data_IF_525382659908
#
_entry.id   IF_525382659908
#
_cell.length_a   1.000
_cell.length_b   1.000
_cell.length_c   1.000
_cell.angle_alpha   90.00
_cell.angle_beta   90.00
_cell.angle_gamma   90.00
#
_symmetry.space_group_name_H-M   'P 1'
#
loop_
_entity.id
_entity.type
_entity.pdbx_description
1 polymer ?
#
# COMPACT_ATOMS: atom_id res chain seq x y z
N UNK A 1 6.20 -10.23 10.45
CA UNK A 1 5.75 -10.62 9.76
C UNK A 1 6.16 -9.45 8.38
N UNK A 2 7.23 -9.94 7.93
CA UNK A 2 7.86 -8.99 6.85
C UNK A 2 6.82 -8.76 5.78
N UNK A 3 6.05 -8.02 5.25
CA UNK A 3 5.26 -7.68 3.79
C UNK A 3 6.32 -8.56 2.87
N UNK A 4 6.12 -9.45 1.72
CA UNK A 4 6.84 -10.08 0.67
C UNK A 4 6.89 -8.49 -0.10
N UNK A 5 8.70 -8.41 -0.42
CA UNK A 5 8.90 -7.44 -1.60
C UNK A 5 8.20 -7.78 -2.22
N UNK A 6 7.55 -6.89 -2.86
CA UNK A 6 6.92 -7.04 -4.20
C UNK A 6 7.66 -6.65 -5.27
N UNK A 7 8.80 -7.39 -5.58
CA UNK A 7 9.51 -7.12 -6.78
C UNK A 7 8.80 -7.27 -8.31
N UNK A 8 8.51 -6.68 -8.98
CA UNK A 8 7.99 -6.73 -10.03
C UNK A 8 7.22 -5.24 -10.84
N UNK A 9 6.99 -5.12 -12.32
CA UNK A 9 6.64 -4.35 -12.73
C UNK A 9 5.24 -4.49 -13.03
N UNK A 10 4.26 -3.79 -12.68
CA UNK A 10 2.56 -3.96 -12.98
C UNK A 10 1.90 -2.88 -13.93
N UNK A 11 1.16 -3.23 -14.30
CA UNK A 11 0.27 -2.62 -15.27
C UNK A 11 -1.04 -1.60 -14.66
N UNK A 12 -0.56 -0.74 -14.88
CA UNK A 12 -1.48 0.33 -13.96
C UNK A 12 -3.07 0.30 -14.54
N UNK A 13 -4.37 -0.27 -14.28
CA UNK A 13 -5.79 -0.55 -14.97
C UNK A 13 -5.84 0.92 -15.77
N UNK A 14 -6.19 2.21 -14.42
CA UNK A 14 -6.38 2.88 -15.50
C UNK A 14 -5.23 3.73 -16.06
N UNK A 15 -4.50 3.97 -16.19
CA UNK A 15 -3.70 4.66 -17.12
C UNK A 15 -2.87 3.82 -18.26
N UNK A 16 -3.01 2.45 -17.91
CA UNK A 16 -2.36 1.42 -18.88
C UNK A 16 -0.49 1.27 -19.18
N UNK A 17 -0.33 2.94 -17.99
CA UNK A 17 1.35 2.50 -17.40
C UNK A 17 2.01 1.80 -16.67
N UNK A 18 3.46 1.15 -17.17
CA UNK A 18 3.66 0.33 -16.25
C UNK A 18 4.09 1.25 -14.78
N UNK A 19 4.15 0.23 -13.90
CA UNK A 19 4.41 1.04 -12.52
C UNK A 19 5.34 -0.11 -11.92
N UNK A 20 6.13 0.86 -11.21
CA UNK A 20 6.73 0.10 -10.27
C UNK A 20 6.88 0.17 -9.11
N UNK A 21 6.55 -1.25 -8.37
CA UNK A 21 5.93 -1.61 -7.26
C UNK A 21 7.25 -0.34 -6.26
N UNK A 22 8.66 -0.76 -6.08
CA UNK A 22 9.07 0.26 -5.77
C UNK A 22 9.44 1.75 -5.09
N UNK A 23 8.89 2.12 -6.63
CA UNK A 23 8.37 3.71 -7.10
C UNK A 23 6.86 4.36 -6.48
N UNK A 24 5.69 3.78 -6.49
CA UNK A 24 4.51 3.80 -6.06
C UNK A 24 4.64 4.50 -5.20
N UNK A 25 3.75 6.06 -4.76
CA UNK A 25 3.37 6.77 -3.75
C UNK A 25 2.43 5.82 -2.87
N UNK A 26 2.68 6.13 -1.61
CA UNK A 26 1.89 5.63 -0.66
C UNK A 26 1.06 6.65 0.43
N UNK A 27 -0.20 6.69 0.86
CA UNK A 27 -0.98 7.68 1.68
C UNK A 27 -1.16 6.39 2.57
N UNK A 28 -1.08 6.71 3.95
CA UNK A 28 -1.08 5.84 5.37
C UNK A 28 -2.62 6.46 5.86
N UNK A 29 -3.45 6.12 6.11
CA UNK A 29 -4.07 6.87 6.73
C UNK A 29 -5.10 6.05 8.06
N UNK A 30 -5.34 6.50 9.09
CA UNK A 30 -5.67 5.68 10.38
C UNK A 30 -6.83 5.83 10.19
N UNK A 31 -7.50 4.32 10.65
CA UNK A 31 -9.21 4.27 9.99
C UNK A 31 -9.85 3.74 11.48
N UNK A 32 -9.08 3.46 11.85
CA UNK A 32 -9.41 3.34 14.26
C UNK A 32 -8.25 3.70 14.70
N UNK A 33 -8.23 3.73 16.14
CA UNK A 33 -7.47 3.84 16.63
C UNK A 33 -6.14 2.74 16.83
N UNK A 34 -5.44 2.80 16.23
CA UNK A 34 -4.29 1.75 16.28
C UNK A 34 -4.80 1.30 15.00
N UNK A 35 -5.31 1.23 13.47
CA UNK A 35 -5.99 0.70 12.65
C UNK A 35 -5.37 1.40 11.55
N UNK A 36 -4.48 1.36 10.49
CA UNK A 36 -3.91 2.21 9.12
C UNK A 36 -4.32 1.45 8.29
N UNK A 37 -4.82 2.19 7.33
CA UNK A 37 -5.06 1.43 5.78
C UNK A 37 -3.85 2.45 4.96
N UNK A 38 -3.70 1.71 3.83
CA UNK A 38 -2.55 2.02 3.08
C UNK A 38 -3.19 2.03 1.59
N UNK A 39 -2.98 3.40 0.92
CA UNK A 39 -3.31 3.47 -0.36
C UNK A 39 -2.09 2.90 -0.80
N UNK A 40 -1.99 2.24 -2.61
CA UNK A 40 -0.96 2.45 -3.12
C UNK A 40 -1.37 3.25 -4.28
N UNK A 41 -0.58 3.71 -4.59
CA UNK A 41 -1.17 4.85 -5.73
C UNK A 41 -0.33 4.97 -6.71
N UNK A 42 -0.70 4.94 -8.07
CA UNK A 42 0.04 5.03 -9.25
C UNK A 42 0.48 6.39 -9.22
N UNK A 43 1.92 6.78 -9.91
CA UNK A 43 2.79 7.97 -9.68
C UNK A 43 2.38 8.45 -10.88
N UNK A 44 1.75 8.16 -12.07
CA UNK A 44 1.45 8.67 -13.19
C UNK A 44 0.38 9.36 -13.46
N UNK A 45 -1.17 8.72 -12.40
CA UNK A 45 -2.05 9.28 -12.63
C UNK A 45 -2.91 9.40 -11.63
N UNK A 46 -2.45 8.93 -10.59
CA UNK A 46 -2.83 8.97 -8.79
C UNK A 46 -4.15 8.12 -9.07
N UNK A 47 -4.13 7.13 -9.92
CA UNK A 47 -5.38 6.22 -9.24
C UNK A 47 -4.76 5.29 -8.27
N UNK A 48 -5.59 4.84 -7.47
CA UNK A 48 -5.45 4.09 -6.44
C UNK A 48 -5.66 2.35 -7.00
N UNK A 49 -4.29 1.75 -6.47
CA UNK A 49 -3.80 0.57 -7.52
C UNK A 49 -4.46 -0.80 -6.24
N UNK A 50 -4.38 -0.80 -5.17
CA UNK A 50 -4.49 -1.24 -4.16
C UNK A 50 -4.27 -0.71 -2.39
N UNK A 51 -5.13 -1.51 -1.75
CA UNK A 51 -5.32 -0.78 -0.17
C UNK A 51 -4.93 -2.30 0.63
N UNK A 52 -3.80 -1.88 1.67
CA UNK A 52 -3.96 -2.49 3.15
C UNK A 52 -3.66 -2.20 4.02
N UNK A 53 -4.54 -2.50 5.51
CA UNK A 53 -4.07 -2.62 6.44
C UNK A 53 -3.19 -3.32 7.40
N UNK A 54 -2.99 -2.36 8.45
CA UNK A 54 -2.18 -3.13 9.41
C UNK A 54 -3.07 -1.99 10.90
N UNK A 55 -2.08 -3.06 11.87
CA UNK A 55 -2.75 -2.59 13.36
C UNK A 55 -0.84 -2.30 13.95
N UNK A 56 -1.15 -1.47 14.52
CA UNK A 56 0.18 -1.21 15.33
C UNK A 56 -0.08 -0.99 17.08
N UNK A 57 0.32 -2.63 17.58
CA UNK A 57 0.32 -2.61 19.16
C UNK A 57 0.77 -3.74 19.26
N UNK A 58 1.98 -4.01 20.00
CA UNK A 58 2.18 -5.41 20.44
C UNK A 58 1.11 -6.00 21.18
N UNK A 59 1.35 -7.26 20.46
CA UNK A 59 0.15 -8.54 21.16
C UNK A 59 0.83 -8.51 22.72
N UNK A 60 0.67 -7.82 23.47
CA UNK A 60 1.07 -7.85 24.80
C UNK A 60 0.08 -9.41 25.14
N UNK A 61 0.57 -10.65 25.18
CA UNK A 61 0.11 -11.61 25.73
C UNK A 61 0.49 -11.37 27.31
N UNK A 62 -0.54 -11.45 27.86
CA UNK A 62 -0.24 -12.21 29.12
C UNK A 62 -0.21 -13.34 29.29
#
# INVERSE_FOLDING_TARGET
MSAPRREGRSICKACKKPVDWENVLRSDREIQPRVFERAYICPHCRAVLEFSSWQTGVSRRD
#
